data_IF_279221599456
#
_entry.id   IF_279221599456
#
_cell.length_a   1.000
_cell.length_b   1.000
_cell.length_c   1.000
_cell.angle_alpha   90.00
_cell.angle_beta   90.00
_cell.angle_gamma   90.00
#
_symmetry.space_group_name_H-M   'P 1'
#
loop_
_entity.id
_entity.type
_entity.pdbx_description
1 polymer ?
#
# COMPACT_ATOMS: atom_id res chain seq x y z
N UNK A 1 -2.10 23.52 -27.55
CA UNK A 1 -2.54 24.52 -26.50
C UNK A 1 -3.35 25.23 -27.18
N UNK A 2 -4.87 24.08 -25.81
CA UNK A 2 -5.81 24.93 -26.46
C UNK A 2 -5.89 25.52 -24.86
N UNK A 3 -6.00 27.08 -25.20
CA UNK A 3 -6.07 27.97 -23.46
C UNK A 3 -6.91 27.43 -22.64
N UNK A 4 -6.44 26.64 -21.40
CA UNK A 4 -7.41 26.46 -20.50
C UNK A 4 -7.52 28.22 -19.57
N UNK A 5 -8.37 29.33 -20.02
CA UNK A 5 -8.94 30.22 -19.58
C UNK A 5 -10.30 29.87 -19.25
N UNK A 6 -10.96 28.82 -18.47
CA UNK A 6 -12.25 29.10 -17.65
C UNK A 6 -12.18 30.35 -16.33
N UNK A 7 -12.93 30.92 -16.48
CA UNK A 7 -13.04 31.75 -15.23
C UNK A 7 -13.48 31.54 -14.64
N UNK A 8 -12.42 32.03 -12.87
CA UNK A 8 -13.62 31.52 -11.55
C UNK A 8 -15.05 31.08 -11.18
N UNK A 9 -15.91 32.24 -12.30
CA UNK A 9 -17.02 31.61 -11.88
C UNK A 9 -17.89 30.24 -13.03
N UNK A 10 -17.23 29.85 -13.98
CA UNK A 10 -17.15 28.89 -14.73
C UNK A 10 -17.19 27.42 -13.43
N UNK A 11 -16.25 27.78 -13.63
CA UNK A 11 -15.14 26.61 -12.10
C UNK A 11 -16.71 26.18 -11.19
N UNK A 12 -17.05 27.62 -10.42
CA UNK A 12 -17.69 27.35 -9.59
C UNK A 12 -19.32 26.84 -10.00
N UNK A 13 -19.82 27.60 -11.23
CA UNK A 13 -20.76 27.04 -11.58
C UNK A 13 -20.62 25.42 -11.74
N UNK A 14 -20.19 25.10 -12.46
CA UNK A 14 -19.36 23.36 -13.02
C UNK A 14 -19.77 22.73 -11.56
N UNK A 15 -18.41 23.28 -10.32
CA UNK A 15 -18.87 22.36 -9.11
C UNK A 15 -20.12 22.46 -8.28
N UNK A 16 -20.80 23.66 -8.60
CA UNK A 16 -22.12 23.57 -7.80
C UNK A 16 -23.13 22.79 -8.74
N UNK A 17 -23.68 22.31 -10.08
CA UNK A 17 -23.73 21.18 -10.87
C UNK A 17 -23.39 20.18 -10.66
N UNK A 18 -22.11 19.69 -9.91
CA UNK A 18 -21.71 17.87 -10.10
C UNK A 18 -22.11 17.90 -8.31
N UNK A 19 -21.82 18.95 -7.36
CA UNK A 19 -23.04 18.54 -6.23
C UNK A 19 -23.91 18.30 -5.67
N UNK A 20 -24.85 18.87 -7.14
CA UNK A 20 -26.80 18.59 -7.27
C UNK A 20 -26.48 17.39 -7.72
N UNK A 21 -25.23 16.77 -8.79
CA UNK A 21 -25.96 15.26 -9.80
C UNK A 21 -25.48 13.85 -8.39
N UNK A 22 -24.18 14.38 -7.78
CA UNK A 22 -23.40 13.44 -7.17
C UNK A 22 -23.08 14.32 -5.64
N UNK A 23 -24.07 14.51 -4.60
CA UNK A 23 -24.01 15.42 -3.70
C UNK A 23 -23.24 14.56 -2.30
N UNK A 24 -23.26 13.13 -2.61
CA UNK A 24 -22.37 12.35 -1.45
C UNK A 24 -20.45 12.58 -1.97
N UNK A 25 -20.31 12.55 -3.36
CA UNK A 25 -19.09 12.34 -3.69
C UNK A 25 -18.16 13.23 -3.13
N UNK A 26 -18.78 14.40 -3.60
CA UNK A 26 -17.78 16.03 -3.01
C UNK A 26 -17.82 16.16 -1.48
N UNK A 27 -18.58 15.73 -0.41
CA UNK A 27 -18.55 15.48 0.55
C UNK A 27 -17.16 15.25 1.28
N UNK A 28 -16.66 16.20 2.48
CA UNK A 28 -15.66 15.47 3.16
C UNK A 28 -15.85 14.37 4.09
N UNK A 29 -15.19 13.54 4.46
CA UNK A 29 -14.87 12.27 4.86
C UNK A 29 -13.85 12.23 5.70
N UNK A 30 -13.96 11.64 6.78
CA UNK A 30 -12.91 11.52 8.10
C UNK A 30 -12.37 10.04 8.25
N UNK A 31 -11.27 9.42 8.09
CA UNK A 31 -10.86 8.74 8.22
C UNK A 31 -9.28 8.91 9.04
N UNK A 32 -10.04 7.79 9.81
CA UNK A 32 -9.13 8.18 11.70
C UNK A 32 -9.44 9.52 11.96
N UNK A 33 -8.27 10.52 12.17
CA UNK A 33 -8.67 11.43 12.92
C UNK A 33 -8.47 12.86 11.41
N UNK A 34 -8.27 12.33 10.56
CA UNK A 34 -7.88 12.99 9.37
C UNK A 34 -8.92 13.49 8.53
N UNK A 35 -9.37 14.68 7.83
CA UNK A 35 -10.33 15.08 7.24
C UNK A 35 -9.50 14.91 5.64
N UNK A 36 -10.86 14.18 4.80
CA UNK A 36 -9.92 14.12 3.55
C UNK A 36 -11.65 15.06 2.56
N UNK A 37 -10.95 16.15 1.79
CA UNK A 37 -12.14 16.83 1.35
C UNK A 37 -12.85 16.15 0.13
N UNK A 38 -13.04 15.18 -0.06
CA UNK A 38 -13.96 14.39 -0.93
C UNK A 38 -13.93 12.97 -0.62
N UNK A 39 -14.75 11.99 -1.64
CA UNK A 39 -14.96 10.38 -0.94
C UNK A 39 -13.80 10.07 -2.77
N UNK A 40 -13.39 10.75 -3.51
CA UNK A 40 -12.48 10.41 -4.56
C UNK A 40 -11.12 9.80 -4.12
N UNK A 41 -10.88 8.76 -4.32
CA UNK A 41 -9.66 7.76 -4.17
C UNK A 41 -8.90 7.61 -5.43
N UNK A 42 -7.56 7.67 -5.27
CA UNK A 42 -6.77 7.37 -6.09
C UNK A 42 -6.01 6.18 -5.96
N UNK A 43 -6.59 4.86 -6.58
CA UNK A 43 -5.78 3.41 -5.85
C UNK A 43 -4.15 3.73 -6.16
N UNK A 44 -3.32 2.32 -5.64
CA UNK A 44 -1.98 2.45 -6.39
C UNK A 44 -2.44 1.53 -7.29
N UNK A 45 -1.07 2.35 -8.26
CA UNK A 45 -0.77 1.75 -9.72
C UNK A 45 0.56 1.76 -9.89
N UNK A 46 1.56 0.87 -10.35
CA UNK A 46 2.93 1.04 -10.73
C UNK A 46 3.19 1.67 -11.44
N UNK A 47 3.91 2.69 -11.44
CA UNK A 47 4.11 3.64 -13.00
C UNK A 47 5.71 3.16 -13.40
N UNK A 48 6.42 2.44 -12.55
CA UNK A 48 7.81 1.96 -12.83
C UNK A 48 8.78 3.28 -13.18
N UNK A 49 8.68 4.53 -12.59
CA UNK A 49 9.07 5.77 -13.13
C UNK A 49 9.94 6.32 -11.99
N UNK A 50 10.07 5.67 -10.87
CA UNK A 50 11.45 5.83 -9.97
C UNK A 50 12.74 5.50 -10.90
N UNK A 51 13.73 6.79 -9.96
CA UNK A 51 15.17 5.87 -10.29
C UNK A 51 16.44 5.52 -9.16
N UNK A 52 16.03 4.21 -9.19
CA UNK A 52 16.72 3.55 -8.19
C UNK A 52 16.05 3.48 -6.20
N UNK A 53 14.77 3.53 -6.86
CA UNK A 53 14.07 3.41 -5.74
C UNK A 53 13.89 5.05 -5.29
N UNK A 54 14.46 6.09 -6.04
CA UNK A 54 13.96 7.48 -5.41
C UNK A 54 13.32 8.08 -6.09
N UNK A 55 12.24 8.81 -5.57
CA UNK A 55 11.36 9.62 -6.88
C UNK A 55 11.72 10.74 -7.47
N UNK A 56 11.21 10.26 -8.39
CA UNK A 56 12.08 10.93 -9.73
C UNK A 56 10.62 12.73 -9.69
N UNK A 57 10.84 13.55 -10.76
CA UNK A 57 10.10 14.73 -10.81
C UNK A 57 9.28 14.44 -12.14
N UNK A 58 9.21 13.22 -12.79
CA UNK A 58 8.33 12.50 -13.30
C UNK A 58 7.17 12.03 -12.50
N UNK A 59 7.51 11.48 -11.21
CA UNK A 59 6.58 10.90 -10.18
C UNK A 59 6.06 12.34 -9.76
N UNK A 60 6.85 13.05 -9.20
CA UNK A 60 5.99 14.78 -8.59
C UNK A 60 5.29 15.04 -9.54
N UNK A 61 5.26 15.26 -11.14
CA UNK A 61 4.54 15.51 -12.09
C UNK A 61 3.08 14.50 -11.88
N UNK A 62 3.40 13.39 -11.98
CA UNK A 62 2.37 12.15 -12.14
C UNK A 62 1.36 12.36 -11.05
N UNK A 63 1.41 12.53 -9.60
CA UNK A 63 0.46 12.45 -8.61
C UNK A 63 0.16 14.19 -8.51
N UNK A 64 0.74 15.14 -8.28
CA UNK A 64 0.63 16.51 -8.49
C UNK A 64 -0.92 16.55 -9.25
N UNK A 65 -0.59 16.50 -10.69
CA UNK A 65 -1.50 16.36 -12.01
C UNK A 65 -2.74 16.25 -11.25
N UNK A 66 -2.51 14.68 -10.52
CA UNK A 66 -4.28 13.91 -9.92
C UNK A 66 -4.39 15.04 -8.90
N UNK A 67 -3.49 15.38 -8.00
CA UNK A 67 -4.11 16.19 -6.81
C UNK A 67 -4.88 17.53 -7.38
N UNK A 68 -4.20 17.94 -8.13
CA UNK A 68 -4.79 18.98 -8.95
C UNK A 68 -5.80 18.98 -9.88
N UNK A 69 -6.32 17.55 -10.26
CA UNK A 69 -7.77 17.41 -10.61
C UNK A 69 -8.55 17.29 -9.47
N UNK A 70 -8.10 17.24 -8.74
CA UNK A 70 -9.24 17.48 -7.71
C UNK A 70 -9.86 16.05 -6.71
N UNK A 71 -8.89 15.42 -6.71
CA UNK A 71 -8.42 13.57 -5.98
C UNK A 71 -8.63 14.00 -4.52
N UNK A 72 -9.37 13.45 -3.49
CA UNK A 72 -9.13 13.71 -2.28
C UNK A 72 -8.30 12.97 -1.55
N UNK A 73 -7.71 11.55 -1.63
CA UNK A 73 -6.73 11.08 -1.40
C UNK A 73 -6.00 10.19 -2.19
N UNK A 74 -4.82 10.04 -2.57
CA UNK A 74 -3.73 9.10 -3.26
C UNK A 74 -3.22 8.41 -2.34
N UNK A 75 -3.22 6.74 -2.80
CA UNK A 75 -2.10 6.08 -2.61
C UNK A 75 -1.08 5.89 -3.58
N UNK A 76 0.09 5.80 -3.40
CA UNK A 76 1.00 5.89 -4.70
C UNK A 76 1.67 4.73 -4.70
N UNK A 77 2.30 3.99 -5.80
CA UNK A 77 2.60 2.63 -6.21
C UNK A 77 2.79 1.91 -5.24
N UNK A 78 3.48 0.71 -5.24
CA UNK A 78 4.32 0.04 -4.13
C UNK A 78 5.69 0.51 -3.76
N UNK A 79 5.71 0.49 -2.42
CA UNK A 79 7.09 1.47 -2.22
C UNK A 79 7.64 -0.01 -1.03
N UNK A 80 8.96 -0.11 -1.48
CA UNK A 80 9.57 -1.18 -1.23
C UNK A 80 10.58 -0.94 0.55
N UNK A 81 10.25 -1.56 1.12
CA UNK A 81 10.58 -1.70 2.77
C UNK A 81 11.63 -1.95 3.67
N UNK A 82 12.48 -2.73 2.35
CA UNK A 82 13.74 -3.09 2.76
C UNK A 82 14.84 -3.07 1.23
N UNK A 83 15.98 -3.05 1.01
CA UNK A 83 17.11 -3.29 0.29
C UNK A 83 17.25 -4.24 -0.89
N UNK A 84 17.38 -5.43 -0.15
CA UNK A 84 17.37 -6.76 -0.89
C UNK A 84 16.57 -7.01 -2.02
N UNK A 85 15.25 -6.65 -1.97
CA UNK A 85 14.23 -7.25 -2.85
C UNK A 85 13.37 -6.15 -3.33
N UNK A 86 14.08 -6.30 -4.94
CA UNK A 86 12.95 -5.31 -5.54
C UNK A 86 11.78 -5.93 -6.36
N UNK A 87 10.60 -5.36 -6.62
CA UNK A 87 9.47 -5.43 -7.25
C UNK A 87 9.57 -5.56 -9.07
N UNK A 88 9.80 -4.09 -8.93
CA UNK A 88 9.97 -3.80 -10.39
C UNK A 88 11.18 -2.88 -10.42
N UNK A 89 12.18 -2.52 -11.66
CA UNK A 89 13.55 -1.54 -11.66
C UNK A 89 12.74 -0.43 -11.00
N UNK A 90 11.88 0.28 -11.30
CA UNK A 90 11.48 1.44 -11.28
C UNK A 90 10.54 2.17 -10.28
N UNK A 91 10.20 1.15 -9.09
CA UNK A 91 9.77 1.54 -7.86
C UNK A 91 10.16 1.96 -7.10
N UNK A 92 9.40 2.45 -6.05
CA UNK A 92 9.84 3.19 -4.94
C UNK A 92 10.03 2.79 -3.78
N UNK A 93 11.19 3.09 -3.32
CA UNK A 93 11.98 2.44 -1.83
C UNK A 93 11.80 3.92 -0.54
N UNK A 94 11.54 3.36 0.70
CA UNK A 94 11.76 4.20 1.54
C UNK A 94 12.49 3.61 2.85
N UNK A 95 13.46 2.44 2.88
CA UNK A 95 13.87 1.60 3.59
C UNK A 95 15.05 2.37 4.09
N UNK A 96 16.07 4.04 3.52
CA UNK A 96 16.62 4.38 4.13
C UNK A 96 16.35 5.79 4.38
N UNK A 97 17.19 6.93 4.92
CA UNK A 97 16.87 7.71 5.02
C UNK A 97 17.10 9.09 4.09
N UNK A 98 18.16 8.50 3.33
CA UNK A 98 18.15 9.34 1.87
C UNK A 98 17.12 9.02 1.13
N UNK A 99 15.87 8.41 1.05
CA UNK A 99 14.60 8.72 0.21
C UNK A 99 13.49 9.77 1.01
N UNK A 100 13.78 10.13 1.85
CA UNK A 100 13.25 11.62 2.78
C UNK A 100 12.81 12.27 1.84
N UNK A 101 14.16 12.91 1.37
CA UNK A 101 13.77 14.50 0.99
C UNK A 101 13.34 14.33 -0.36
N UNK A 102 13.38 13.13 -1.53
CA UNK A 102 12.56 12.90 -2.51
C UNK A 102 11.05 12.77 -1.99
N UNK A 103 10.50 11.78 -0.83
CA UNK A 103 9.48 11.48 -0.65
C UNK A 103 8.81 13.24 -0.13
N UNK A 104 9.71 13.69 0.15
CA UNK A 104 8.98 14.93 0.85
C UNK A 104 8.98 16.06 0.02
N UNK A 105 9.64 16.21 -0.87
CA UNK A 105 8.86 16.87 -2.61
C UNK A 105 7.91 16.17 -3.04
N UNK A 106 7.49 14.87 -3.00
CA UNK A 106 6.28 14.91 -3.59
C UNK A 106 5.13 15.15 -2.79
N UNK A 107 5.26 15.11 -1.39
CA UNK A 107 4.62 14.77 -0.34
C UNK A 107 3.95 16.75 -0.49
N UNK A 108 4.87 17.48 -0.53
CA UNK A 108 4.60 19.05 -0.05
C UNK A 108 3.61 18.78 -2.27
N UNK A 109 4.14 18.74 -2.65
CA UNK A 109 3.46 19.35 -4.29
C UNK A 109 2.18 18.39 -4.35
N UNK A 110 1.61 17.18 -3.84
CA UNK A 110 0.59 16.89 -3.42
C UNK A 110 -0.60 17.67 -2.98
N UNK A 111 0.18 17.88 -1.41
CA UNK A 111 -0.31 18.59 -0.48
C UNK A 111 -0.86 20.39 -0.95
N UNK A 112 0.02 20.81 -2.19
CA UNK A 112 -0.45 22.50 -2.72
C UNK A 112 -2.00 22.22 -3.00
N UNK A 113 -2.32 21.20 -3.07
CA UNK A 113 -4.23 21.12 -3.90
C UNK A 113 -5.26 20.44 -2.73
N UNK A 114 -4.80 20.43 -1.34
CA UNK A 114 -5.64 19.93 -0.13
C UNK A 114 -5.83 18.33 -0.38
N UNK A 115 -4.76 17.73 -1.19
CA UNK A 115 -5.08 16.13 -1.23
C UNK A 115 -4.20 15.41 -0.02
N UNK A 116 -4.80 14.61 0.57
CA UNK A 116 -3.71 13.66 1.74
C UNK A 116 -3.42 12.34 0.27
N UNK A 117 -2.38 12.08 1.14
CA UNK A 117 -1.61 11.00 0.47
C UNK A 117 -0.57 9.99 1.80
N UNK A 118 -0.69 8.57 1.03
CA UNK A 118 -0.31 7.63 1.96
C UNK A 118 0.56 6.54 0.71
N UNK A 119 1.15 6.41 1.44
CA UNK A 119 3.06 5.41 0.73
C UNK A 119 1.93 4.14 0.70
N UNK A 120 1.71 3.37 -0.63
CA UNK A 120 1.33 1.58 -0.22
C UNK A 120 2.86 0.73 0.23
N UNK A 121 3.01 0.13 1.62
CA UNK A 121 4.29 -0.25 1.91
C UNK A 121 4.04 -1.91 1.66
N UNK A 122 5.15 -2.50 1.04
CA UNK A 122 5.66 -3.44 0.51
C UNK A 122 7.28 -3.96 0.18
N UNK A 123 6.94 -5.32 0.20
CA UNK A 123 7.84 -6.72 0.32
C UNK A 123 7.29 -7.56 -0.77
N UNK A 124 7.92 -7.95 -2.04
CA UNK A 124 8.36 -8.05 -3.04
C UNK A 124 8.05 -9.85 -2.71
N UNK A 125 9.18 -10.16 -1.61
CA UNK A 125 9.16 -11.89 -1.27
C UNK A 125 9.76 -12.18 -2.60
N UNK A 126 8.56 -14.14 -2.95
CA UNK A 126 9.08 -14.40 -4.08
C UNK A 126 8.01 -14.12 -5.31
N UNK A 127 8.06 -12.62 -5.29
CA UNK A 127 7.72 -12.35 -6.50
C UNK A 127 8.98 -10.86 -7.06
N UNK A 128 9.60 -10.52 -6.76
CA UNK A 128 10.65 -9.83 -6.57
C UNK A 128 11.46 -10.29 -7.81
N UNK A 129 12.05 -9.44 -8.65
CA UNK A 129 12.60 -8.76 -9.81
C UNK A 129 13.92 -9.73 -9.58
N UNK A 130 14.71 -10.87 -10.58
CA UNK A 130 15.63 -11.58 -10.27
C UNK A 130 16.99 -10.65 -10.77
N UNK A 131 17.27 -9.85 -9.88
CA UNK A 131 18.73 -9.03 -10.10
C UNK A 131 19.97 -9.99 -10.05
N UNK A 132 20.73 -9.54 -10.72
CA UNK A 132 21.88 -10.64 -10.24
C UNK A 132 22.61 -10.32 -9.05
N UNK A 133 22.63 -11.25 -8.31
CA UNK A 133 23.41 -10.95 -6.69
C UNK A 133 22.44 -11.02 -5.63
N UNK A 134 21.10 -10.90 -6.25
CA UNK A 134 19.74 -11.35 -5.67
C UNK A 134 19.54 -12.72 -4.91
N UNK A 135 19.24 -12.72 -3.13
CA UNK A 135 19.40 -14.09 -2.84
C UNK A 135 18.26 -14.87 -3.01
N UNK A 136 18.55 -16.08 -2.32
CA UNK A 136 17.52 -17.17 -2.50
C UNK A 136 15.86 -16.30 -2.54
N UNK A 137 15.09 -16.11 -2.76
CA UNK A 137 13.85 -15.81 -3.07
C UNK A 137 13.06 -16.33 -1.60
N UNK A 138 12.26 -14.99 -0.96
CA UNK A 138 11.88 -15.82 0.32
C UNK A 138 10.41 -15.69 0.15
N UNK A 139 9.34 -16.51 0.93
CA UNK A 139 8.09 -17.10 0.87
C UNK A 139 7.57 -17.50 2.55
N UNK A 140 6.22 -17.90 2.63
CA UNK A 140 5.76 -17.98 3.85
C UNK A 140 6.28 -19.61 3.54
N UNK A 141 6.64 -19.97 2.91
CA UNK A 141 6.00 -21.74 2.92
C UNK A 141 7.26 -21.63 1.90
N UNK A 142 7.83 -23.13 1.51
CA UNK A 142 9.02 -23.10 0.31
C UNK A 142 8.08 -23.38 -1.40
N UNK A 143 6.71 -22.70 -1.35
CA UNK A 143 6.11 -22.69 -2.14
C UNK A 143 5.76 -21.33 -2.69
N UNK A 144 6.12 -21.37 -4.19
CA UNK A 144 5.83 -19.89 -4.81
C UNK A 144 4.98 -20.14 -6.38
N UNK A 145 4.63 -19.05 -6.82
CA UNK A 145 3.83 -19.15 -8.22
C UNK A 145 4.61 -19.96 -9.13
N UNK A 146 3.66 -20.54 -9.85
CA UNK A 146 3.94 -21.41 -11.06
C UNK A 146 5.08 -20.88 -12.23
N UNK A 147 5.27 -19.64 -12.38
CA UNK A 147 6.25 -18.46 -13.14
C UNK A 147 7.31 -18.67 -12.79
N UNK A 148 7.25 -18.96 -10.82
CA UNK A 148 9.15 -18.96 -10.62
C UNK A 148 10.21 -19.70 -11.03
N UNK A 149 10.80 -18.98 -11.60
CA UNK A 149 11.91 -19.81 -12.32
C UNK A 149 12.82 -20.73 -10.90
N UNK A 150 12.73 -20.52 -9.72
CA UNK A 150 13.10 -21.61 -8.51
C UNK A 150 12.29 -21.29 -7.14
N UNK A 151 12.05 -22.42 -6.63
CA UNK A 151 11.54 -22.48 -5.16
C UNK A 151 11.97 -21.63 -4.43
N UNK A 152 11.34 -20.34 -3.86
CA UNK A 152 11.58 -19.61 -2.67
C UNK A 152 12.03 -20.66 -1.57
N UNK A 153 12.94 -19.80 -0.48
CA UNK A 153 12.70 -20.49 1.18
C UNK A 153 11.64 -20.00 1.57
N UNK A 154 11.10 -20.83 2.40
CA UNK A 154 10.63 -20.23 3.91
C UNK A 154 11.63 -19.40 4.77
N UNK A 155 11.24 -17.91 4.73
CA UNK A 155 11.34 -16.96 5.87
C UNK A 155 11.16 -17.56 6.82
N UNK A 156 12.09 -17.10 7.84
CA UNK A 156 12.50 -17.79 9.40
C UNK A 156 11.24 -16.91 10.41
N UNK A 157 11.18 -16.97 11.37
CA UNK A 157 10.47 -16.19 12.35
C UNK A 157 11.62 -14.72 13.16
N UNK A 158 12.47 -15.12 13.16
CA UNK A 158 13.89 -14.60 13.30
C UNK A 158 14.20 -13.18 12.26
N UNK A 159 14.05 -13.44 10.54
CA UNK A 159 13.26 -12.48 9.97
C UNK A 159 12.43 -11.57 9.57
N UNK A 160 11.07 -12.38 10.13
CA UNK A 160 10.16 -12.03 10.23
C UNK A 160 10.40 -10.08 11.16
N UNK A 161 10.54 -10.81 12.31
CA UNK A 161 10.81 -9.89 13.45
C UNK A 161 11.70 -8.66 12.67
N UNK A 162 12.27 -8.98 12.32
CA UNK A 162 13.52 -7.85 11.11
C UNK A 162 12.52 -7.02 9.78
N UNK A 163 11.54 -7.80 9.12
CA UNK A 163 10.62 -7.65 8.54
C UNK A 163 9.85 -6.53 8.90
N UNK A 164 9.50 -7.03 10.36
CA UNK A 164 8.05 -6.18 11.12
C UNK A 164 9.03 -4.97 11.39
N UNK A 165 9.83 -5.00 12.01
CA UNK A 165 10.53 -3.22 12.28
C UNK A 165 11.02 -2.97 10.82
N UNK A 166 11.54 -2.81 9.76
CA UNK A 166 11.75 -2.47 8.30
C UNK A 166 10.17 -2.07 7.82
N UNK A 167 8.89 -2.43 7.88
CA UNK A 167 7.63 -1.53 7.78
C UNK A 167 7.27 -1.35 8.64
N UNK A 168 8.09 -0.92 9.84
CA UNK A 168 7.44 0.75 11.00
C UNK A 168 8.48 1.68 10.67
N UNK A 169 9.78 1.15 10.53
CA UNK A 169 10.52 2.56 9.99
C UNK A 169 10.11 2.71 8.24
N UNK A 170 10.01 2.31 7.56
CA UNK A 170 9.50 2.88 6.64
C UNK A 170 7.86 4.16 6.41
N UNK A 171 7.20 3.58 7.70
CA UNK A 171 6.02 4.12 7.79
C UNK A 171 6.65 5.75 8.31
N UNK A 172 7.74 5.43 9.44
CA UNK A 172 8.09 6.71 9.96
C UNK A 172 8.38 7.55 9.05
N UNK A 173 9.66 7.05 8.01
CA UNK A 173 9.91 7.63 7.24
C UNK A 173 9.28 8.76 6.63
N UNK A 174 8.24 8.16 5.77
CA UNK A 174 7.09 8.74 5.21
C UNK A 174 6.48 9.73 6.15
N UNK A 175 6.42 9.49 7.22
CA UNK A 175 5.61 10.47 8.42
C UNK A 175 6.90 12.08 8.57
N UNK A 176 8.00 11.25 8.70
CA UNK A 176 9.02 12.58 8.54
C UNK A 176 9.11 13.44 7.52
N UNK A 177 8.70 12.52 6.11
CA UNK A 177 8.86 13.71 5.23
C UNK A 177 7.06 14.29 4.46
N UNK A 178 6.26 13.90 5.63
CA UNK A 178 5.09 14.66 5.48
C UNK A 178 4.09 13.92 5.30
N UNK A 179 4.02 12.48 5.20
CA UNK A 179 2.76 11.93 4.36
C UNK A 179 2.10 11.76 5.62
N UNK A 180 0.46 11.48 4.86
CA UNK A 180 -0.72 11.47 6.02
C UNK A 180 -0.59 10.28 6.03
N UNK A 181 -0.46 9.06 5.97
CA UNK A 181 -0.55 7.88 6.17
C UNK A 181 0.37 6.57 5.72
N UNK A 182 -0.02 5.20 5.94
CA UNK A 182 0.54 4.39 4.74
C UNK A 182 -1.02 3.43 4.07
N UNK A 183 -0.64 2.92 3.33
CA UNK A 183 -1.32 1.35 2.91
C UNK A 183 -0.32 0.25 3.12
N UNK A 184 -1.11 -0.94 3.86
CA UNK A 184 -0.76 -2.05 4.15
C UNK A 184 -0.73 -2.95 2.46
N UNK A 185 -0.07 -3.61 1.83
CA UNK A 185 -0.71 -4.44 1.06
C UNK A 185 -0.35 -5.83 1.09
N UNK A 186 -1.76 -6.34 1.57
CA UNK A 186 -2.22 -7.54 1.98
C UNK A 186 -2.94 -8.65 0.83
N UNK A 187 -3.30 -7.42 -0.28
CA UNK A 187 -4.33 -8.12 -1.54
C UNK A 187 -3.21 -8.88 -2.42
N UNK A 188 -4.33 -10.06 -3.06
CA UNK A 188 -4.02 -10.54 -4.59
C UNK A 188 -2.78 -11.85 -4.54
N UNK A 189 -2.91 -12.18 -2.95
CA UNK A 189 -1.94 -13.13 -2.69
C UNK A 189 -0.41 -12.59 -3.12
N UNK A 190 -0.06 -11.18 -3.19
CA UNK A 190 0.91 -10.69 -3.77
C UNK A 190 1.92 -10.08 -2.46
N UNK A 191 3.38 -10.10 -2.99
CA UNK A 191 4.13 -10.26 -1.73
C UNK A 191 4.25 -10.64 -0.78
N UNK A 192 5.18 -9.92 0.53
CA UNK A 192 5.08 -10.84 1.92
C UNK A 192 3.66 -11.34 2.85
N UNK A 193 3.05 -9.83 2.92
CA UNK A 193 2.04 -10.13 3.63
C UNK A 193 0.75 -10.50 3.22
N UNK A 194 0.35 -10.48 1.34
CA UNK A 194 -0.45 -11.15 0.89
C UNK A 194 -0.30 -12.83 0.57
N UNK A 195 0.86 -12.95 0.78
CA UNK A 195 1.17 -14.02 0.78
C UNK A 195 1.15 -14.90 1.83
N UNK A 196 1.41 -14.77 3.09
CA UNK A 196 1.02 -15.14 4.52
C UNK A 196 -0.51 -15.36 4.33
N UNK A 197 -1.10 -14.23 3.91
CA UNK A 197 -2.39 -14.40 4.49
C UNK A 197 -2.99 -15.68 3.89
N UNK A 198 -2.75 -16.05 2.05
CA UNK A 198 -3.40 -16.28 1.60
C UNK A 198 -2.98 -18.15 1.91
N UNK A 199 -3.98 -19.32 2.04
CA UNK A 199 -3.68 -20.67 2.24
C UNK A 199 -3.28 -21.25 1.20
N UNK A 200 -2.80 -20.73 -0.24
CA UNK A 200 -2.07 -21.01 -1.33
C UNK A 200 -0.87 -21.36 -1.37
N UNK A 201 -0.60 -20.41 -0.47
CA UNK A 201 1.87 -20.27 -0.31
C UNK A 201 1.84 -20.23 1.16
N UNK A 202 0.86 -20.30 2.08
CA UNK A 202 1.32 -20.30 3.51
C UNK A 202 0.93 -21.97 4.20
N UNK A 203 2.01 -22.67 4.30
CA UNK A 203 1.63 -23.86 4.50
C UNK A 203 2.40 -24.16 5.77
N UNK A 204 2.92 -23.04 6.75
CA UNK A 204 3.75 -23.06 7.72
C UNK A 204 2.79 -23.81 8.82
N UNK A 205 3.64 -24.49 9.95
CA UNK A 205 2.23 -24.84 10.89
C UNK A 205 3.30 -24.30 12.33
N UNK A 206 3.97 -23.11 12.50
CA UNK A 206 4.19 -22.58 13.00
C UNK A 206 2.91 -21.80 13.81
N UNK A 207 3.20 -20.53 14.55
CA UNK A 207 2.41 -19.40 14.93
C UNK A 207 1.97 -18.76 13.77
N UNK A 208 3.09 -18.07 12.71
CA UNK A 208 2.47 -17.09 11.49
C UNK A 208 1.66 -18.11 10.17
N UNK A 209 0.98 -19.45 10.85
CA UNK A 209 0.57 -20.52 9.92
C UNK A 209 -0.48 -21.28 10.44
N UNK A 210 -0.86 -22.14 9.90
CA UNK A 210 -2.04 -22.63 10.33
C UNK A 210 -3.79 -22.57 9.72
N UNK A 211 -4.06 -21.88 11.01
CA UNK A 211 -5.59 -20.90 10.86
C UNK A 211 -5.71 -19.46 9.98
N UNK A 212 -6.32 -19.41 9.94
CA UNK A 212 -6.54 -17.79 9.35
C UNK A 212 -6.21 -16.50 10.45
N UNK A 213 -6.10 -17.12 11.38
CA UNK A 213 -5.32 -16.00 12.75
C UNK A 213 -3.96 -16.08 12.41
N UNK A 214 -3.36 -17.29 12.44
CA UNK A 214 -1.89 -17.49 12.00
C UNK A 214 -1.34 -16.97 10.89
N UNK A 215 -2.14 -16.77 9.74
CA UNK A 215 -2.15 -16.27 8.83
C UNK A 215 -2.23 -14.75 8.68
N UNK A 216 -3.03 -14.48 9.72
CA UNK A 216 -3.07 -12.94 9.71
C UNK A 216 -1.75 -11.88 10.40
N UNK A 217 -1.43 -12.93 11.44
CA UNK A 217 -0.46 -12.73 12.68
C UNK A 217 0.41 -11.28 12.27
N UNK A 218 0.75 -11.80 11.11
CA UNK A 218 2.39 -10.69 10.85
C UNK A 218 1.64 -9.30 10.08
N UNK A 219 0.84 -9.69 9.37
CA UNK A 219 0.08 -8.51 9.41
C UNK A 219 -0.38 -7.63 10.88
N UNK A 220 -1.20 -8.20 11.53
CA UNK A 220 -1.07 -7.49 12.43
C UNK A 220 0.31 -6.77 13.41
N UNK A 221 1.12 -7.79 13.69
CA UNK A 221 2.49 -7.51 13.99
C UNK A 221 2.85 -5.98 13.27
N UNK A 222 3.27 -6.13 12.41
CA UNK A 222 3.02 -4.96 11.05
C UNK A 222 2.24 -3.52 11.68
N UNK A 223 0.91 -3.60 11.50
CA UNK A 223 0.46 -2.72 12.33
C UNK A 223 0.37 -1.95 13.44
N UNK A 224 0.47 -3.12 14.09
CA UNK A 224 0.76 -2.69 15.73
C UNK A 224 2.55 -1.84 15.93
N UNK A 225 3.79 -2.28 14.83
CA UNK A 225 4.47 -1.66 15.39
C UNK A 225 4.62 -0.40 14.38
N UNK A 226 4.00 0.15 13.15
CA UNK A 226 3.25 1.08 12.37
C UNK A 226 3.09 2.08 13.50
N UNK A 227 1.88 1.40 14.14
CA UNK A 227 1.07 2.15 14.73
C UNK A 227 2.24 2.79 16.77
N UNK A 228 2.89 2.16 17.16
CA UNK A 228 3.78 2.17 17.92
C UNK A 228 5.01 3.10 17.66
N UNK A 229 5.63 3.42 16.34
CA UNK A 229 6.45 4.40 15.68
C UNK A 229 5.54 5.86 15.58
N UNK A 230 4.13 5.27 14.79
CA UNK A 230 3.54 6.71 14.23
C UNK A 230 2.68 7.15 15.21
N UNK A 231 2.29 6.81 15.65
CA UNK A 231 1.11 7.22 16.41
C UNK A 231 -0.38 7.39 16.05
N UNK A 232 -1.14 7.38 16.42
CA UNK A 232 -2.90 7.04 16.23
C UNK A 232 -3.37 8.27 15.25
N UNK A 233 -2.76 9.12 14.80
CA UNK A 233 -2.87 10.25 14.18
C UNK A 233 -2.39 9.92 13.12
N UNK A 234 -2.04 9.07 12.47
CA UNK A 234 -1.22 8.76 11.25
C UNK A 234 -2.33 7.54 10.40
N UNK A 235 -2.61 7.49 9.60
CA UNK A 235 -3.44 6.77 8.55
C UNK A 235 -2.76 5.19 8.11
N UNK A 236 -3.40 4.59 8.83
CA UNK A 236 -2.75 3.26 8.54
C UNK A 236 -4.57 2.39 7.66
N UNK A 237 -3.98 1.78 6.39
CA UNK A 237 -5.02 1.83 5.46
C UNK A 237 -4.18 0.25 5.45
N UNK A 238 -5.24 -0.86 5.06
CA UNK A 238 -5.11 -2.18 4.67
C UNK A 238 -5.32 -2.19 3.64
N UNK A 239 -4.71 -2.88 2.31
CA UNK A 239 -5.26 -3.37 0.96
C UNK A 239 -6.16 -4.88 1.25
N UNK A 240 -7.02 -5.53 1.19
CA UNK A 240 -7.38 -6.78 0.85
C UNK A 240 -7.98 -7.52 -0.57
N UNK A 241 -8.30 -8.61 -0.54
CA UNK A 241 -8.88 -9.08 -1.70
C UNK A 241 -10.20 -9.34 -0.79
N UNK A 242 -11.08 -9.05 -1.25
CA UNK A 242 -12.40 -9.22 -1.18
C UNK A 242 -12.88 -10.99 -1.26
N UNK A 243 -12.47 -11.69 -2.27
CA UNK A 243 -11.91 -12.86 -2.44
C UNK A 243 -11.18 -13.17 -3.54
N UNK A 244 -10.46 -14.26 -3.32
CA UNK A 244 -9.58 -14.89 -4.43
C UNK A 244 -9.79 -15.05 -6.06
N UNK A 245 -11.54 -15.98 -5.49
CA UNK A 245 -11.60 -16.47 -7.02
C UNK A 245 -11.28 -17.90 -7.48
N UNK A 246 -10.02 -18.39 -6.46
CA UNK A 246 -9.28 -19.25 -6.71
C UNK A 246 -9.99 -20.64 -5.60
N UNK A 247 -9.82 -21.63 -6.29
CA UNK A 247 -9.47 -23.04 -5.13
C UNK A 247 -8.79 -23.07 -4.62
N UNK A 248 -9.13 -23.14 -3.03
CA UNK A 248 -8.31 -22.74 -1.94
C UNK A 248 -7.73 -21.48 -1.34
N UNK A 249 -8.03 -20.82 -2.57
CA UNK A 249 -7.86 -19.49 -1.82
C UNK A 249 -8.93 -18.95 -0.45
N UNK A 250 -8.71 -17.81 -0.72
CA UNK A 250 -9.35 -16.75 0.52
C UNK A 250 -10.75 -16.76 -0.33
N UNK A 251 -11.36 -16.65 0.57
CA UNK A 251 -13.12 -16.45 0.22
C UNK A 251 -13.61 -15.29 0.80
N UNK A 252 -14.76 -14.67 0.63
CA UNK A 252 -15.10 -13.49 1.15
C UNK A 252 -15.49 -13.51 2.39
N UNK A 253 -15.86 -14.87 2.90
CA UNK A 253 -16.54 -14.67 4.41
C UNK A 253 -14.81 -15.15 5.33
N UNK A 254 -13.87 -15.70 4.73
CA UNK A 254 -12.58 -15.00 4.83
C UNK A 254 -12.29 -14.07 5.50
N UNK A 255 -12.82 -13.18 4.89
CA UNK A 255 -12.24 -11.59 4.32
C UNK A 255 -13.15 -10.71 4.75
N UNK A 256 -14.37 -10.69 5.20
CA UNK A 256 -15.19 -10.37 6.46
C UNK A 256 -15.16 -10.72 7.97
N UNK A 257 -14.25 -12.35 8.23
CA UNK A 257 -13.15 -12.13 9.09
C UNK A 257 -12.41 -11.34 9.22
N UNK A 258 -11.29 -11.53 8.62
CA UNK A 258 -10.20 -10.97 8.59
C UNK A 258 -10.25 -9.28 8.70
N UNK A 259 -11.45 -8.68 7.92
CA UNK A 259 -11.69 -7.28 7.84
C UNK A 259 -12.25 -6.70 9.43
N UNK A 260 -13.15 -7.71 10.62
CA UNK A 260 -13.40 -7.53 11.53
C UNK A 260 -11.88 -7.92 12.70
N UNK A 261 -11.39 -8.67 12.40
CA UNK A 261 -9.85 -8.57 13.01
C UNK A 261 -9.38 -7.23 12.62
N UNK A 262 -9.22 -6.83 11.39
CA UNK A 262 -8.10 -5.62 11.51
C UNK A 262 -9.07 -4.44 12.06
N UNK A 263 -10.27 -3.99 11.96
CA UNK A 263 -11.16 -3.30 12.71
C UNK A 263 -10.83 -3.03 13.91
N UNK A 264 -10.52 -4.28 14.96
CA UNK A 264 -10.06 -3.78 16.07
C UNK A 264 -8.66 -3.45 16.22
N UNK A 265 -7.59 -3.47 15.62
CA UNK A 265 -6.49 -3.01 15.76
C UNK A 265 -6.50 -1.77 15.57
N UNK A 266 -7.40 -0.91 15.20
CA UNK A 266 -7.54 0.86 14.94
C UNK A 266 -6.99 0.95 13.47
N UNK A 267 -6.82 0.30 12.40
CA UNK A 267 -6.67 0.18 11.06
C UNK A 267 -7.99 1.57 10.62
N UNK A 268 -7.73 2.56 9.82
CA UNK A 268 -8.30 3.82 9.77
C UNK A 268 -9.54 3.36 8.57
N UNK A 269 -8.70 2.41 7.78
CA UNK A 269 -9.36 2.10 5.94
C UNK A 269 -9.04 0.85 5.79
N UNK A 270 -10.00 0.53 5.06
CA UNK A 270 -9.95 -1.03 4.70
C UNK A 270 -10.30 -0.74 3.05
N UNK A 271 -9.45 -0.93 1.81
CA UNK A 271 -9.04 -1.05 0.55
C UNK A 271 -9.28 -2.51 0.40
N UNK A 272 -10.60 -2.54 -0.40
CA UNK A 272 -10.85 -3.96 -0.90
C UNK A 272 -10.88 -4.09 -2.65
N UNK A 273 -9.80 -4.86 -2.96
CA UNK A 273 -9.89 -5.59 -4.27
C UNK A 273 -10.37 -6.32 -4.43
N UNK A 274 -9.78 -7.57 -5.12
CA UNK A 274 -10.39 -8.75 -5.83
C UNK A 274 -9.52 -9.40 -6.43
N UNK A 275 -9.13 -10.72 -6.77
CA UNK A 275 -8.34 -11.78 -7.25
C UNK A 275 -7.44 -11.94 -6.58
N UNK A 276 -6.70 -12.91 -7.10
CA UNK A 276 -5.11 -12.90 -6.94
C UNK A 276 -4.21 -12.92 -8.10
N UNK A 277 -2.72 -12.86 -8.06
CA UNK A 277 -1.72 -13.17 -9.11
C UNK A 277 -1.58 -14.41 -9.35
N UNK A 278 -2.44 -15.71 -9.14
CA UNK A 278 -1.87 -17.02 -9.74
C UNK A 278 -2.13 -17.42 -10.58
N UNK A 279 -3.44 -17.36 -11.63
CA UNK A 279 -3.76 -17.46 -12.40
C UNK A 279 -3.66 -16.28 -13.78
#
# INVERSE_FOLDING_TARGET
QRDDKRTGKENKLEEQKMNEYFPHLFEPIKIGKTTVKNRIFMPPISTNMADKGYVTDALVEHYSARAKGGVGLIVTEVTTVEPVYTYLPGDMSIYDDSYIPGWKKLVDAVHQYDTKILAQLFHPAYMAFPIPGTPQLIAPSNVGPYYAKSAPRAVTVEELHVLVQQFGEAARRFQIAGGDGVEIQCAHAHGLLGGFLTPLYNKRTDEYGGDINGRLRLTLEVIAKIRELCGDDFIIDVRISGDEYSEGGLTLNDMIYVSKQLEKTGVDFIHVSGGNTIK
#
